data_IF_228469777561
#
_entry.id   IF_228469777561
#
_cell.length_a   1.000
_cell.length_b   1.000
_cell.length_c   1.000
_cell.angle_alpha   90.00
_cell.angle_beta   90.00
_cell.angle_gamma   90.00
#
_symmetry.space_group_name_H-M   'P 1'
#
loop_
_entity.id
_entity.type
_entity.pdbx_description
1 polymer ?
#
# COMPACT_ATOMS: atom_id res chain seq x y z
N UNK A 1 18.27 19.03 39.92
CA UNK A 1 19.17 19.22 38.76
C UNK A 1 19.06 17.87 38.06
N UNK A 2 18.34 18.50 36.50
CA UNK A 2 17.66 17.42 35.49
C UNK A 2 18.86 16.70 35.46
N UNK A 3 19.01 15.22 35.32
CA UNK A 3 19.72 14.11 35.13
C UNK A 3 19.30 14.24 33.47
N UNK A 4 19.94 15.13 32.34
CA UNK A 4 19.75 15.40 31.04
C UNK A 4 20.01 13.25 30.60
N UNK A 5 18.77 13.08 30.63
CA UNK A 5 18.14 11.54 30.24
C UNK A 5 19.37 11.27 28.87
N UNK A 6 20.23 10.53 28.65
CA UNK A 6 20.57 10.07 27.31
C UNK A 6 19.83 9.49 26.43
N UNK A 7 20.22 9.72 25.22
CA UNK A 7 19.54 9.55 23.44
C UNK A 7 18.92 8.37 23.58
N UNK A 8 20.35 7.52 24.45
CA UNK A 8 20.00 5.95 24.64
C UNK A 8 19.27 5.28 25.89
N UNK A 9 19.20 6.06 26.45
CA UNK A 9 18.37 6.00 27.78
C UNK A 9 16.89 5.71 27.12
N UNK A 10 16.59 7.46 26.44
CA UNK A 10 15.02 7.74 25.94
C UNK A 10 14.71 6.76 24.74
N UNK A 11 15.83 6.12 24.08
CA UNK A 11 15.32 5.31 22.96
C UNK A 11 14.65 3.99 23.97
N UNK A 12 15.59 3.52 24.91
CA UNK A 12 15.51 1.92 25.71
C UNK A 12 13.94 2.54 26.21
N UNK A 13 13.52 3.60 27.17
CA UNK A 13 12.37 3.60 27.09
C UNK A 13 11.35 3.77 26.39
N UNK A 14 11.61 3.95 25.12
CA UNK A 14 10.55 4.44 23.94
C UNK A 14 10.51 2.68 23.53
N UNK A 15 11.81 1.94 23.20
CA UNK A 15 11.50 0.51 22.43
C UNK A 15 10.82 -0.14 23.71
N UNK A 16 10.69 -0.07 25.02
CA UNK A 16 9.84 -0.99 26.24
C UNK A 16 8.16 -0.65 25.90
N UNK A 17 8.38 1.10 25.62
CA UNK A 17 7.02 1.50 25.64
C UNK A 17 5.95 0.87 24.36
N UNK A 18 6.76 0.79 23.24
CA UNK A 18 6.00 0.22 22.14
C UNK A 18 5.87 -1.49 22.10
N UNK A 19 6.94 -2.01 22.69
CA UNK A 19 6.85 -3.24 22.85
C UNK A 19 5.69 -3.66 24.10
N UNK A 20 5.08 -3.09 24.59
CA UNK A 20 4.12 -3.64 25.92
C UNK A 20 2.69 -2.76 25.56
N UNK A 21 3.06 -2.09 24.29
CA UNK A 21 1.43 -1.39 24.45
C UNK A 21 1.11 -1.51 22.56
N UNK A 22 0.86 -2.07 22.04
CA UNK A 22 0.98 -2.12 20.00
C UNK A 22 -0.08 -1.61 19.79
N UNK A 23 -1.53 -1.60 20.64
CA UNK A 23 -2.60 -1.39 20.43
C UNK A 23 -2.50 0.68 20.33
N UNK A 24 -2.21 1.05 21.70
CA UNK A 24 -2.23 2.42 21.64
C UNK A 24 -1.07 3.08 20.75
N UNK A 25 0.48 2.48 20.82
CA UNK A 25 0.97 2.98 19.13
C UNK A 25 0.17 3.42 17.60
N UNK A 26 -0.53 1.97 17.83
CA UNK A 26 -1.56 1.96 16.76
C UNK A 26 -2.37 3.52 16.76
N UNK A 27 -3.11 3.40 17.68
CA UNK A 27 -3.67 4.57 18.14
C UNK A 27 -2.96 6.02 17.64
N UNK A 28 -2.24 6.06 18.41
CA UNK A 28 -1.36 7.42 18.35
C UNK A 28 -0.78 7.23 16.67
N UNK A 29 -0.05 6.35 15.95
CA UNK A 29 -0.24 6.54 14.68
C UNK A 29 -1.30 6.79 13.65
N UNK A 30 -2.31 6.63 13.77
CA UNK A 30 -3.30 7.01 13.43
C UNK A 30 -3.97 8.30 13.09
N UNK A 31 -3.92 8.79 14.63
CA UNK A 31 -4.14 10.29 14.69
C UNK A 31 -2.74 10.96 14.36
N UNK A 32 -1.78 10.75 14.59
CA UNK A 32 -0.20 11.53 13.69
C UNK A 32 -1.06 11.83 12.45
N UNK A 33 -1.20 10.56 11.51
CA UNK A 33 -1.48 10.16 9.99
C UNK A 33 -2.82 11.74 10.09
N UNK A 34 -3.49 11.65 10.59
CA UNK A 34 -4.93 12.41 10.99
C UNK A 34 -4.77 13.99 10.55
N UNK A 35 -3.95 13.77 11.74
CA UNK A 35 -3.11 15.21 12.23
C UNK A 35 -2.57 16.46 10.88
N UNK A 36 -2.37 15.41 9.97
CA UNK A 36 -1.74 15.52 8.50
C UNK A 36 -2.69 16.33 7.69
N UNK A 37 -3.98 15.50 7.56
CA UNK A 37 -4.84 16.33 6.34
C UNK A 37 -5.86 17.49 7.56
N UNK A 38 -5.85 17.37 8.98
CA UNK A 38 -5.94 18.58 9.34
C UNK A 38 -5.37 19.78 9.17
N UNK A 39 -4.23 19.70 9.03
CA UNK A 39 -2.76 20.94 8.97
C UNK A 39 -2.80 21.41 7.61
N UNK A 40 -3.14 20.12 6.90
CA UNK A 40 -3.37 21.06 5.19
C UNK A 40 -4.76 21.71 5.30
N UNK A 41 -5.78 21.65 5.54
CA UNK A 41 -7.19 21.83 5.91
C UNK A 41 -7.01 23.46 6.43
N UNK A 42 -6.91 23.64 7.61
CA UNK A 42 -6.92 25.00 8.27
C UNK A 42 -6.00 25.67 8.73
N UNK A 43 -4.11 25.43 8.89
CA UNK A 43 -3.06 25.82 9.43
C UNK A 43 -1.73 26.64 8.29
N UNK A 44 -2.22 25.96 7.24
CA UNK A 44 -1.64 26.54 5.98
C UNK A 44 -1.95 25.85 4.39
N UNK A 45 -2.02 27.04 3.84
CA UNK A 45 -2.12 26.95 2.65
C UNK A 45 -1.46 25.82 1.27
N UNK A 46 0.24 25.54 2.19
CA UNK A 46 1.13 24.95 1.54
C UNK A 46 0.89 23.67 1.81
N UNK A 47 0.84 22.46 0.30
CA UNK A 47 0.81 21.61 0.64
C UNK A 47 1.76 20.73 1.10
N UNK A 48 3.11 21.50 1.23
CA UNK A 48 4.79 20.73 1.20
C UNK A 48 4.60 20.88 3.08
N UNK A 49 4.04 21.13 3.61
CA UNK A 49 3.94 21.24 5.04
C UNK A 49 3.03 19.05 5.88
N UNK A 50 1.98 19.24 5.24
CA UNK A 50 0.98 18.73 5.00
C UNK A 50 1.65 17.35 4.70
N UNK A 51 2.35 17.18 3.65
CA UNK A 51 2.94 15.87 3.29
C UNK A 51 4.02 15.76 3.86
N UNK A 52 5.30 16.79 4.71
CA UNK A 52 5.90 15.98 5.99
C UNK A 52 5.55 15.79 6.46
N UNK A 53 4.24 16.18 7.42
CA UNK A 53 3.81 15.27 8.89
C UNK A 53 3.69 14.02 8.47
N UNK A 54 2.75 13.92 6.83
CA UNK A 54 1.93 12.60 6.81
C UNK A 54 3.48 11.61 6.55
N UNK A 55 4.54 12.08 5.59
CA UNK A 55 5.47 11.07 5.30
C UNK A 55 6.35 11.15 6.66
N UNK A 56 6.36 12.16 8.04
CA UNK A 56 7.19 11.87 9.05
C UNK A 56 6.56 10.85 9.75
N UNK A 57 5.08 10.82 10.26
CA UNK A 57 4.39 9.61 10.75
C UNK A 57 4.52 8.30 9.92
N UNK A 58 4.57 8.28 8.76
CA UNK A 58 4.36 6.77 8.38
C UNK A 58 6.22 6.08 8.85
N UNK A 59 6.54 7.17 8.59
CA UNK A 59 8.23 6.72 8.63
C UNK A 59 8.75 6.47 10.17
N UNK A 60 7.83 6.92 10.95
CA UNK A 60 7.51 6.56 12.45
C UNK A 60 6.86 5.18 12.60
N UNK A 61 5.54 5.77 12.31
CA UNK A 61 4.81 3.90 11.68
C UNK A 61 5.87 2.98 11.25
N UNK A 62 6.64 2.96 10.50
CA UNK A 62 7.64 1.91 10.08
C UNK A 62 8.84 1.69 10.62
N UNK A 63 9.06 2.66 11.47
CA UNK A 63 10.03 2.20 12.80
C UNK A 63 9.49 1.53 13.56
N UNK A 64 8.38 1.32 14.28
CA UNK A 64 7.49 1.02 15.34
C UNK A 64 7.33 -0.41 14.93
N UNK A 65 6.76 -0.54 13.61
CA UNK A 65 6.62 -1.69 13.29
C UNK A 65 7.92 -2.89 12.94
N UNK A 66 9.17 -2.18 12.60
CA UNK A 66 10.03 -2.55 12.98
C UNK A 66 10.81 -3.21 14.34
N UNK A 67 10.30 -2.29 15.01
CA UNK A 67 10.72 -2.69 16.71
C UNK A 67 9.56 -4.04 17.52
N UNK A 68 8.35 -3.69 16.73
CA UNK A 68 7.38 -4.93 17.08
C UNK A 68 7.99 -6.30 16.66
N UNK A 69 7.84 -6.19 14.85
CA UNK A 69 8.87 -7.40 14.54
C UNK A 69 9.99 -8.17 15.37
N UNK A 70 10.83 -7.46 16.09
CA UNK A 70 12.06 -7.38 16.43
C UNK A 70 11.83 -7.75 17.63
N UNK A 71 10.85 -7.68 18.24
CA UNK A 71 10.44 -8.18 19.51
C UNK A 71 9.92 -9.53 19.93
N UNK A 72 8.72 -9.10 18.89
CA UNK A 72 7.74 -10.94 18.73
C UNK A 72 7.92 -11.91 17.93
N UNK A 73 8.47 -11.81 16.40
CA UNK A 73 8.85 -11.90 15.64
C UNK A 73 9.61 -13.27 15.99
N UNK A 74 9.11 -14.44 15.95
CA UNK A 74 9.59 -16.03 16.06
C UNK A 74 10.83 -16.19 14.98
N UNK A 75 11.24 -15.35 14.21
CA UNK A 75 12.11 -16.33 13.15
C UNK A 75 13.36 -14.70 13.64
N UNK A 76 14.81 -15.68 12.82
CA UNK A 76 15.63 -14.63 13.24
C UNK A 76 15.59 -13.51 12.29
N UNK A 77 16.52 -12.07 12.77
CA UNK A 77 16.13 -10.77 12.08
C UNK A 77 17.35 -11.59 10.72
N UNK A 78 16.66 -11.52 9.76
CA UNK A 78 17.06 -12.15 8.70
C UNK A 78 17.68 -10.74 7.71
N UNK A 79 18.29 -9.64 8.31
CA UNK A 79 19.44 -9.15 7.75
C UNK A 79 19.65 -8.75 5.95
N UNK A 80 18.86 -9.66 5.56
CA UNK A 80 19.25 -9.50 3.84
C UNK A 80 19.09 -8.75 2.93
N UNK A 81 19.80 -8.70 1.59
CA UNK A 81 19.48 -7.37 0.82
C UNK A 81 18.02 -7.45 0.38
N UNK A 82 17.13 -8.74 0.36
CA UNK A 82 15.82 -8.35 0.12
C UNK A 82 15.20 -7.73 1.25
N UNK A 83 15.34 -7.51 2.11
CA UNK A 83 14.67 -6.85 3.61
C UNK A 83 14.66 -5.21 3.30
N UNK A 84 16.30 -5.21 2.87
CA UNK A 84 16.82 -3.60 3.14
C UNK A 84 16.20 -3.28 1.53
N UNK A 85 16.02 -3.77 0.02
CA UNK A 85 15.91 -3.22 -1.01
C UNK A 85 14.10 -2.79 -0.17
N UNK A 86 13.46 -3.56 0.30
CA UNK A 86 11.89 -3.49 0.38
C UNK A 86 11.93 -2.28 1.14
N UNK A 87 12.81 -2.17 2.57
CA UNK A 87 12.83 -1.20 3.36
C UNK A 87 12.82 0.46 2.46
N UNK A 88 13.75 -0.01 2.11
CA UNK A 88 14.02 1.52 1.31
C UNK A 88 12.89 2.16 0.21
N UNK A 89 12.60 0.54 -0.44
CA UNK A 89 11.63 1.17 -1.26
C UNK A 89 10.09 1.48 -1.18
N UNK A 90 10.26 1.31 0.25
CA UNK A 90 8.64 2.10 1.61
C UNK A 90 8.98 3.24 1.89
N UNK A 91 10.16 3.68 2.16
CA UNK A 91 11.01 4.52 2.78
C UNK A 91 10.45 5.87 1.43
N UNK A 92 10.99 5.28 0.04
CA UNK A 92 10.98 6.07 -0.71
C UNK A 92 9.30 6.24 -1.18
N UNK A 93 8.52 5.10 -1.05
CA UNK A 93 7.24 5.53 -1.59
C UNK A 93 6.58 6.56 -0.97
N UNK A 94 7.00 6.79 0.74
CA UNK A 94 6.42 7.53 1.86
C UNK A 94 7.01 8.84 1.61
N UNK A 95 8.45 9.06 0.88
CA UNK A 95 8.97 10.39 0.71
C UNK A 95 8.80 11.20 -0.66
N UNK A 96 8.22 10.36 -1.32
CA UNK A 96 8.01 10.69 -2.63
C UNK A 96 7.04 11.96 -2.60
N UNK A 97 5.96 12.25 -2.66
CA UNK A 97 5.43 13.11 -2.76
C UNK A 97 6.12 14.07 -1.95
N UNK A 98 6.49 14.53 -0.75
CA UNK A 98 7.11 15.26 0.03
C UNK A 98 8.53 15.96 -1.36
N UNK A 99 9.30 14.79 -1.60
CA UNK A 99 10.23 15.09 -2.65
C UNK A 99 9.74 16.25 -3.58
N UNK A 100 8.60 15.28 -4.54
CA UNK A 100 8.46 15.90 -5.49
C UNK A 100 7.86 17.70 -5.57
N UNK A 101 7.07 17.64 -4.48
CA UNK A 101 6.86 19.05 -3.66
C UNK A 101 7.92 19.94 -3.25
N UNK A 102 8.76 19.61 -2.69
CA UNK A 102 10.27 20.64 -2.37
C UNK A 102 10.75 20.70 -3.73
N UNK A 103 10.91 19.85 -4.73
CA UNK A 103 11.39 19.85 -5.94
C UNK A 103 10.83 20.65 -6.76
N UNK A 104 9.43 21.19 -6.55
CA UNK A 104 8.35 21.67 -7.74
C UNK A 104 8.78 23.15 -6.84
N UNK A 105 8.64 23.38 -6.02
CA UNK A 105 8.77 24.85 -5.09
C UNK A 105 10.38 25.69 -5.18
N UNK A 106 11.16 24.81 -5.09
CA UNK A 106 13.34 25.10 -5.41
C UNK A 106 13.32 25.26 -6.49
N UNK A 107 12.89 24.13 -7.80
CA UNK A 107 13.26 24.05 -9.13
C UNK A 107 12.55 24.00 -10.17
N UNK A 108 11.40 24.33 -9.80
CA UNK A 108 10.48 24.18 -10.84
C UNK A 108 9.45 22.76 -11.18
N UNK A 109 8.98 23.08 -12.52
CA UNK A 109 8.24 21.73 -13.37
C UNK A 109 9.60 20.64 -13.46
N UNK A 110 10.56 21.46 -14.30
CA UNK A 110 11.45 20.68 -15.08
C UNK A 110 12.00 20.51 -13.78
N UNK A 111 12.59 20.41 -13.53
CA UNK A 111 12.88 19.65 -11.67
C UNK A 111 12.04 18.98 -11.04
N UNK A 112 10.74 19.32 -10.90
CA UNK A 112 9.75 17.96 -10.49
C UNK A 112 10.08 16.65 -10.86
N UNK A 113 9.80 16.86 -12.89
CA UNK A 113 9.42 15.68 -13.82
C UNK A 113 11.34 15.13 -13.69
N UNK A 114 12.22 15.50 -13.41
CA UNK A 114 13.15 14.90 -13.64
C UNK A 114 13.40 14.16 -12.13
N UNK A 115 13.34 14.58 -11.20
CA UNK A 115 12.93 13.98 -9.70
C UNK A 115 12.42 12.73 -10.33
N UNK A 116 11.06 13.18 -10.34
CA UNK A 116 10.38 11.75 -10.34
C UNK A 116 10.19 10.89 -11.47
N UNK A 117 11.16 11.16 -12.55
CA UNK A 117 11.76 9.90 -13.67
C UNK A 117 13.25 9.63 -12.64
N UNK A 118 13.80 9.78 -11.66
CA UNK A 118 14.77 9.15 -11.33
C UNK A 118 14.35 8.57 -10.37
N UNK A 119 13.27 9.02 -9.37
CA UNK A 119 12.82 8.29 -8.18
C UNK A 119 11.93 6.41 -8.91
N UNK A 120 10.88 7.07 -9.63
CA UNK A 120 10.67 5.90 -10.70
C UNK A 120 11.93 5.19 -11.23
N UNK A 121 12.58 5.48 -12.19
CA UNK A 121 13.86 4.19 -12.45
C UNK A 121 14.37 3.64 -11.20
N UNK A 122 14.44 4.11 -10.18
CA UNK A 122 14.91 3.26 -9.17
C UNK A 122 14.42 2.29 -8.45
N UNK A 123 12.25 2.69 -8.08
CA UNK A 123 11.73 1.90 -7.83
C UNK A 123 11.55 0.57 -9.03
N UNK A 124 11.60 0.90 -10.09
CA UNK A 124 11.69 -0.14 -11.08
C UNK A 124 12.85 -0.93 -11.28
N UNK A 125 13.90 -0.25 -11.31
CA UNK A 125 15.02 -1.56 -11.19
C UNK A 125 15.10 -2.01 -9.75
N UNK A 126 14.66 -1.62 -8.94
CA UNK A 126 14.63 -2.28 -7.18
C UNK A 126 13.41 -3.69 -7.03
N UNK A 127 12.70 -3.20 -7.86
CA UNK A 127 11.29 -4.23 -7.61
C UNK A 127 11.99 -5.12 -8.70
N UNK A 128 12.63 -5.30 -10.31
CA UNK A 128 12.77 -6.03 -10.87
C UNK A 128 13.93 -6.99 -10.37
N UNK A 129 15.01 -6.23 -9.38
CA UNK A 129 15.73 -7.07 -8.64
C UNK A 129 14.79 -7.78 -7.63
N UNK A 130 13.69 -7.73 -7.09
CA UNK A 130 13.52 -8.16 -6.16
C UNK A 130 12.14 -9.66 -7.13
N UNK A 131 11.79 -8.99 -8.12
CA UNK A 131 11.38 -10.00 -8.78
C UNK A 131 12.16 -11.04 -9.46
N UNK A 132 13.60 -10.44 -9.90
CA UNK A 132 14.27 -11.85 -10.67
C UNK A 132 15.14 -12.67 -9.71
N UNK A 133 15.77 -11.50 -8.69
CA UNK A 133 16.94 -12.48 -7.99
C UNK A 133 15.95 -13.24 -6.48
N UNK A 134 14.64 -12.49 -6.38
CA UNK A 134 14.44 -13.11 -5.18
C UNK A 134 12.63 -13.80 -5.47
N UNK A 135 12.32 -14.00 -6.46
CA UNK A 135 11.54 -14.66 -7.14
C UNK A 135 9.90 -14.16 -6.32
N UNK A 136 9.75 -13.02 -5.66
CA UNK A 136 8.59 -12.07 -5.24
C UNK A 136 7.42 -12.13 -5.91
N UNK A 137 6.39 -13.03 -5.93
CA UNK A 137 5.19 -12.46 -6.85
C UNK A 137 3.68 -12.86 -5.67
N UNK A 138 2.75 -11.51 -5.71
CA UNK A 138 3.47 -10.43 -6.58
C UNK A 138 3.90 -9.30 -5.67
N UNK A 139 4.59 -8.21 -6.08
CA UNK A 139 5.55 -7.52 -5.05
C UNK A 139 4.05 -6.17 -4.91
N UNK A 140 3.64 -6.69 -2.94
CA UNK A 140 2.76 -5.89 -2.28
C UNK A 140 3.57 -3.82 -2.64
N UNK A 141 2.49 -3.22 -2.89
CA UNK A 141 2.30 -1.81 -2.54
C UNK A 141 1.16 -1.35 -1.40
N UNK A 142 1.86 -1.18 -0.60
CA UNK A 142 3.68 -0.68 -0.25
C UNK A 142 4.52 -2.26 -0.21
N UNK A 143 5.74 -2.15 -0.57
CA UNK A 143 6.54 -3.42 -0.26
C UNK A 143 6.86 -3.92 1.18
N UNK A 144 6.55 -3.23 2.08
CA UNK A 144 6.15 -3.88 3.80
C UNK A 144 4.48 -3.60 3.95
N UNK A 145 3.96 -4.38 3.85
CA UNK A 145 2.55 -4.28 4.57
C UNK A 145 2.89 -3.63 6.29
N UNK A 146 1.79 -2.90 6.11
CA UNK A 146 1.97 -2.58 7.82
C UNK A 146 1.39 -3.51 7.99
N UNK A 147 1.70 -3.76 9.61
CA UNK A 147 1.90 -4.63 10.41
C UNK A 147 0.44 -4.88 11.07
N UNK A 148 0.12 -6.07 10.90
CA UNK A 148 -1.66 -6.19 11.26
C UNK A 148 -1.12 -6.22 12.99
N UNK A 149 -0.47 -5.62 13.78
CA UNK A 149 -0.46 -5.98 15.07
C UNK A 149 -1.29 -6.88 15.97
N UNK A 150 -3.21 -6.41 15.54
CA UNK A 150 -3.80 -7.43 15.75
C UNK A 150 -3.28 -9.08 16.04
N UNK A 151 -2.97 -9.46 14.24
CA UNK A 151 -2.97 -10.55 14.11
C UNK A 151 -2.15 -11.32 15.34
N UNK A 152 -1.26 -10.34 15.29
CA UNK A 152 0.29 -11.10 16.62
C UNK A 152 -0.28 -11.11 18.05
N UNK A 153 -1.15 -10.50 18.19
CA UNK A 153 -2.00 -10.22 19.59
C UNK A 153 -2.87 -11.05 20.21
N UNK A 154 -3.93 -11.52 18.68
CA UNK A 154 -5.00 -12.84 19.17
C UNK A 154 -4.22 -14.20 18.34
N UNK A 155 -3.06 -13.93 17.34
CA UNK A 155 -2.53 -15.70 17.62
C UNK A 155 -2.29 -16.05 18.12
N UNK A 156 -1.78 -15.54 19.59
CA UNK A 156 -1.55 -15.81 20.77
C UNK A 156 -2.75 -16.96 21.64
N UNK A 157 -3.90 -16.28 21.18
CA UNK A 157 -5.04 -16.94 21.62
C UNK A 157 -5.63 -17.67 21.12
N UNK A 158 -5.32 -17.91 19.27
CA UNK A 158 -5.72 -18.96 18.70
C UNK A 158 -4.59 -19.82 18.43
N UNK A 159 -3.35 -19.53 19.14
CA UNK A 159 -2.67 -21.03 19.45
C UNK A 159 -2.75 -21.43 20.63
N UNK A 160 -3.34 -20.98 21.95
CA UNK A 160 -3.99 -21.86 22.88
C UNK A 160 -5.56 -22.60 22.22
N UNK A 161 -6.01 -21.56 21.43
CA UNK A 161 -7.28 -22.64 20.93
C UNK A 161 -6.73 -23.64 19.34
N UNK A 162 -5.74 -24.35 19.46
CA UNK A 162 -4.95 -25.29 18.25
C UNK A 162 -4.96 -26.80 18.73
N UNK A 163 -6.14 -26.68 19.99
CA UNK A 163 -7.20 -27.91 20.76
C UNK A 163 -8.25 -27.79 19.54
N UNK A 164 -8.61 -27.06 18.43
CA UNK A 164 -9.46 -26.95 17.67
C UNK A 164 -9.64 -28.27 16.61
N UNK A 165 -8.42 -28.41 16.51
CA UNK A 165 -7.99 -29.05 15.06
C UNK A 165 -7.52 -30.50 15.51
N UNK A 166 -7.69 -31.68 14.57
CA UNK A 166 -7.02 -33.11 14.95
C UNK A 166 -6.15 -33.30 13.83
N UNK A 167 -5.13 -33.96 13.60
CA UNK A 167 -4.93 -35.08 12.25
C UNK A 167 -5.27 -36.37 12.36
N UNK A 168 -6.12 -36.74 11.72
CA UNK A 168 -6.56 -38.19 11.72
C UNK A 168 -5.65 -39.63 11.36
N UNK A 169 -4.81 -40.01 12.21
CA UNK A 169 -3.87 -41.03 11.70
C UNK A 169 -3.86 -41.62 10.70
N UNK A 170 -4.74 -42.35 10.45
CA UNK A 170 -4.61 -42.90 8.99
C UNK A 170 -4.45 -42.28 7.53
N UNK A 171 -5.22 -40.72 7.62
CA UNK A 171 -5.58 -40.52 6.09
C UNK A 171 -4.76 -39.12 5.94
N UNK A 172 -3.97 -38.85 7.05
CA UNK A 172 -3.40 -37.48 7.97
C UNK A 172 -4.40 -36.46 7.51
N UNK A 173 -5.12 -36.30 7.66
CA UNK A 173 -6.32 -34.99 6.91
C UNK A 173 -6.59 -34.37 8.55
N UNK A 174 -6.89 -33.14 7.70
CA UNK A 174 -7.06 -32.38 8.92
C UNK A 174 -8.57 -32.17 9.52
N UNK A 175 -8.97 -32.29 10.40
CA UNK A 175 -10.21 -32.20 11.05
C UNK A 175 -10.83 -31.00 11.98
N UNK A 176 -11.70 -30.71 12.10
CA UNK A 176 -12.26 -29.73 12.98
C UNK A 176 -12.77 -30.28 14.21
N UNK A 177 -12.35 -29.83 15.04
CA UNK A 177 -13.65 -30.44 16.30
C UNK A 177 -14.80 -29.41 16.82
N UNK A 178 -15.31 -30.44 17.06
CA UNK A 178 -16.77 -29.49 17.01
C UNK A 178 -16.75 -28.08 18.46
N UNK A 179 -16.10 -27.94 19.49
CA UNK A 179 -16.20 -26.87 20.46
C UNK A 179 -14.82 -25.75 19.59
N UNK A 180 -14.20 -26.09 18.92
CA UNK A 180 -13.61 -24.98 17.78
C UNK A 180 -14.17 -24.94 16.13
N UNK A 181 -15.56 -24.74 16.05
CA UNK A 181 -16.10 -24.66 15.13
C UNK A 181 -16.98 -23.28 15.32
N UNK A 182 -16.78 -22.70 14.08
CA UNK A 182 -17.54 -21.42 13.96
C UNK A 182 -19.19 -21.43 14.64
N UNK A 183 -19.70 -19.89 14.63
CA UNK A 183 -21.26 -20.29 15.22
C UNK A 183 -21.52 -20.39 13.42
N UNK A 184 -23.03 -21.21 13.55
CA UNK A 184 -23.48 -21.77 12.13
C UNK A 184 -23.47 -20.80 11.42
N UNK A 185 -24.20 -19.50 11.21
CA UNK A 185 -23.63 -18.40 10.42
C UNK A 185 -22.56 -18.33 9.54
N UNK A 186 -21.59 -18.86 10.01
CA UNK A 186 -20.22 -18.49 9.29
C UNK A 186 -19.74 -19.85 8.96
N UNK A 187 -20.37 -20.78 8.83
CA UNK A 187 -19.72 -21.92 8.00
C UNK A 187 -19.76 -21.72 6.96
N UNK A 188 -18.45 -22.02 6.68
CA UNK A 188 -18.52 -22.60 5.05
C UNK A 188 -18.26 -24.11 4.59
N UNK A 189 -18.69 -25.00 5.32
CA UNK A 189 -18.51 -26.21 5.14
C UNK A 189 -17.44 -26.72 4.18
N UNK A 190 -16.28 -26.19 4.02
CA UNK A 190 -15.57 -26.69 3.33
C UNK A 190 -14.20 -27.12 3.63
N UNK A 191 -13.60 -27.97 3.59
CA UNK A 191 -12.55 -28.66 4.03
C UNK A 191 -11.17 -27.76 4.22
N UNK A 192 -10.47 -28.08 5.97
CA UNK A 192 -10.23 -27.21 6.06
C UNK A 192 -8.63 -26.99 5.30
N UNK A 193 -8.56 -25.95 4.67
CA UNK A 193 -7.31 -25.84 3.63
C UNK A 193 -6.10 -25.77 5.07
N UNK A 194 -5.27 -26.59 4.48
CA UNK A 194 -4.30 -26.17 5.33
C UNK A 194 -3.55 -25.41 4.57
N UNK A 195 -2.41 -24.64 5.17
CA UNK A 195 -1.51 -23.52 4.27
C UNK A 195 -0.33 -24.15 4.07
N UNK A 196 -1.10 -25.00 2.43
CA UNK A 196 0.27 -25.77 2.12
C UNK A 196 1.19 -24.57 1.20
N UNK A 197 2.11 -24.00 2.12
CA UNK A 197 3.52 -23.67 1.75
C UNK A 197 4.16 -23.95 0.25
N UNK A 198 3.50 -24.79 0.16
CA UNK A 198 3.84 -25.74 -1.30
C UNK A 198 3.54 -25.32 -2.75
N UNK A 199 4.86 -24.58 -3.51
CA UNK A 199 5.28 -24.38 -4.40
C UNK A 199 4.19 -24.52 -5.60
N UNK A 200 2.70 -24.87 -5.65
CA UNK A 200 2.14 -25.63 -6.63
C UNK A 200 2.27 -24.71 -8.58
N UNK A 201 3.27 -23.47 -8.47
CA UNK A 201 3.36 -22.79 -9.12
C UNK A 201 4.70 -23.44 -10.52
N UNK A 202 5.23 -24.33 -10.15
CA UNK A 202 6.71 -24.35 -11.33
C UNK A 202 6.77 -24.03 -12.20
N UNK A 203 6.11 -24.81 -13.02
CA UNK A 203 5.74 -24.85 -14.52
C UNK A 203 5.04 -23.16 -14.96
N UNK A 204 4.69 -22.69 -14.38
CA UNK A 204 3.32 -21.31 -14.66
C UNK A 204 4.18 -20.21 -14.34
N UNK A 205 5.39 -20.38 -13.23
CA UNK A 205 5.69 -19.16 -13.05
C UNK A 205 6.44 -17.89 -13.83
N UNK A 206 6.54 -18.35 -14.97
CA UNK A 206 6.90 -17.78 -16.53
C UNK A 206 5.80 -16.57 -16.99
N UNK A 207 4.62 -16.57 -16.86
CA UNK A 207 3.79 -16.06 -17.33
C UNK A 207 3.31 -15.29 -16.08
N UNK A 208 3.26 -15.95 -14.56
CA UNK A 208 3.56 -14.50 -13.90
C UNK A 208 4.13 -13.42 -13.71
N UNK A 209 5.56 -13.82 -13.83
CA UNK A 209 6.79 -13.22 -13.70
C UNK A 209 6.28 -12.32 -15.15
N UNK A 210 6.16 -12.37 -16.30
CA UNK A 210 5.98 -11.45 -17.14
C UNK A 210 4.38 -10.54 -16.84
N UNK A 211 3.58 -10.90 -16.19
CA UNK A 211 2.42 -10.26 -15.61
C UNK A 211 2.65 -8.77 -14.73
N UNK A 212 4.14 -9.80 -13.75
CA UNK A 212 4.64 -8.45 -13.04
C UNK A 212 5.72 -7.72 -13.50
N UNK A 213 6.12 -7.98 -14.48
CA UNK A 213 7.09 -6.94 -15.25
C UNK A 213 6.43 -6.23 -16.04
N UNK A 214 5.64 -6.40 -16.22
CA UNK A 214 4.61 -5.19 -17.09
C UNK A 214 4.18 -4.15 -15.99
N UNK A 215 3.75 -4.67 -14.98
CA UNK A 215 3.01 -3.88 -14.01
C UNK A 215 3.81 -2.83 -13.46
N UNK A 216 5.40 -3.66 -13.41
CA UNK A 216 6.39 -2.53 -12.86
C UNK A 216 6.90 -1.98 -13.36
N UNK A 217 7.26 -2.52 -14.97
CA UNK A 217 7.46 -1.03 -16.05
C UNK A 217 6.66 -0.35 -16.42
N UNK A 218 5.41 -0.46 -16.62
CA UNK A 218 4.15 0.77 -16.66
C UNK A 218 4.44 1.96 -16.09
N UNK A 219 5.57 2.49 -15.11
CA UNK A 219 4.96 3.67 -14.96
C UNK A 219 6.43 4.32 -15.56
N UNK A 220 7.37 3.73 -15.74
CA UNK A 220 8.76 4.33 -17.05
C UNK A 220 8.30 4.23 -17.90
N UNK A 221 7.07 3.17 -18.83
CA UNK A 221 6.73 3.36 -20.02
C UNK A 221 5.60 4.45 -20.19
N UNK A 222 4.79 5.00 -19.64
CA UNK A 222 4.02 5.65 -18.95
C UNK A 222 4.87 7.19 -18.92
N UNK A 223 5.81 6.85 -18.39
CA UNK A 223 6.73 8.32 -18.25
C UNK A 223 7.43 8.73 -20.42
N UNK A 224 7.78 7.43 -20.73
CA UNK A 224 8.23 8.05 -21.96
C UNK A 224 7.32 7.93 -23.04
N UNK A 225 5.92 7.70 -22.91
CA UNK A 225 4.90 7.95 -23.51
C UNK A 225 4.72 9.43 -23.58
N UNK A 226 4.89 9.98 -21.70
CA UNK A 226 4.52 11.12 -21.70
C UNK A 226 5.42 12.16 -22.15
N UNK A 227 6.48 11.68 -22.24
CA UNK A 227 7.74 12.48 -23.42
C UNK A 227 7.68 12.54 -24.52
N UNK A 228 6.98 11.65 -24.79
CA UNK A 228 6.75 11.52 -26.91
C UNK A 228 5.53 12.12 -27.27
N UNK A 229 4.65 11.88 -26.50
CA UNK A 229 3.10 12.14 -26.66
C UNK A 229 2.68 13.21 -26.75
N UNK A 230 3.28 13.73 -25.07
CA UNK A 230 2.91 15.03 -24.05
C UNK A 230 1.78 14.26 -22.83
N UNK A 231 1.72 15.50 -22.28
CA UNK A 231 1.31 15.52 -20.42
C UNK A 231 -0.33 15.47 -20.95
N UNK A 232 -1.12 15.30 -21.75
CA UNK A 232 -2.35 15.40 -21.70
C UNK A 232 -3.01 14.84 -23.13
N UNK A 233 -1.67 14.29 -23.71
CA UNK A 233 -2.73 12.69 -24.64
C UNK A 233 -3.33 11.93 -24.40
N UNK A 234 -3.99 11.50 -25.24
CA UNK A 234 -5.13 10.12 -24.49
C UNK A 234 -4.02 8.54 -24.84
N UNK A 235 -3.06 8.83 -25.83
CA UNK A 235 -2.39 8.12 -26.37
C UNK A 235 -1.74 7.35 -24.64
N UNK A 236 -1.08 8.36 -24.02
CA UNK A 236 -0.01 7.78 -22.87
C UNK A 236 -1.43 6.90 -21.76
N UNK A 237 -2.66 7.34 -22.03
CA UNK A 237 -3.38 6.86 -20.80
C UNK A 237 -3.82 5.51 -21.26
N UNK A 238 -4.23 5.81 -22.64
CA UNK A 238 -4.46 4.20 -23.58
C UNK A 238 -3.34 3.51 -22.83
N UNK A 239 -1.92 3.60 -23.29
CA UNK A 239 -0.96 2.92 -23.38
C UNK A 239 -1.17 2.45 -21.83
N UNK A 240 -1.15 2.48 -21.21
CA UNK A 240 -0.93 2.54 -19.62
C UNK A 240 -1.99 1.88 -18.67
N UNK A 241 -3.25 1.84 -19.37
CA UNK A 241 -4.12 1.30 -18.90
C UNK A 241 -4.33 -0.30 -19.75
N UNK A 242 -3.97 -0.10 -21.40
CA UNK A 242 -3.61 -1.67 -21.61
C UNK A 242 -2.42 -2.17 -21.13
N UNK A 243 -1.43 -1.92 -20.64
CA UNK A 243 -0.66 -2.59 -19.27
C UNK A 243 -1.02 -3.40 -18.70
N UNK A 244 -1.90 -2.41 -17.69
CA UNK A 244 -2.31 -3.27 -17.07
C UNK A 244 -3.73 -4.04 -17.12
N UNK A 245 -4.42 -3.75 -17.92
CA UNK A 245 -5.42 -5.03 -18.04
C UNK A 245 -4.58 -5.91 -18.85
N UNK A 246 -3.70 -5.81 -19.41
CA UNK A 246 -2.59 -7.18 -20.21
C UNK A 246 -2.75 -7.67 -18.97
N UNK A 247 -1.78 -7.35 -17.66
CA UNK A 247 -0.80 -7.88 -16.43
C UNK A 247 -2.21 -8.77 -16.04
N UNK A 248 -3.74 -8.11 -15.21
CA UNK A 248 -4.41 -8.67 -14.88
C UNK A 248 -5.26 -10.05 -15.57
N UNK A 249 -5.35 -9.57 -17.19
CA UNK A 249 -5.73 -10.57 -17.85
C UNK A 249 -5.15 -12.18 -17.42
N UNK A 250 -3.47 -11.65 -17.45
CA UNK A 250 -3.17 -12.92 -17.08
C UNK A 250 -2.84 -13.35 -15.74
N UNK A 251 -2.93 -12.73 -14.70
CA UNK A 251 -3.23 -13.07 -13.68
C UNK A 251 -4.69 -13.36 -13.12
N UNK A 252 -5.90 -13.12 -13.47
CA UNK A 252 -7.22 -13.93 -13.23
C UNK A 252 -7.01 -15.24 -14.19
N UNK A 253 -6.30 -15.44 -14.99
CA UNK A 253 -5.99 -17.09 -15.13
C UNK A 253 -5.97 -18.03 -14.28
N UNK A 254 -4.58 -17.23 -13.05
CA UNK A 254 -4.31 -17.70 -11.66
C UNK A 254 -4.60 -17.53 -10.54
N UNK A 255 -6.06 -16.71 -10.74
CA UNK A 255 -6.72 -16.20 -8.97
C UNK A 255 -6.63 -17.73 -8.51
N UNK A 256 -6.94 -18.61 -8.81
CA UNK A 256 -7.63 -19.95 -7.92
C UNK A 256 -6.19 -20.28 -6.96
N UNK A 257 -5.21 -20.30 -7.74
CA UNK A 257 -3.77 -21.16 -7.12
C UNK A 257 -2.85 -19.92 -6.41
N UNK A 258 -3.47 -18.54 -6.25
CA UNK A 258 -2.87 -17.23 -5.33
C UNK A 258 -3.48 -17.96 -3.94
N UNK A 259 -2.54 -17.45 -3.17
CA UNK A 259 -2.77 -17.40 -1.69
C UNK A 259 -3.48 -16.20 -1.46
N UNK A 260 -4.49 -16.15 -0.04
CA UNK A 260 -4.66 -15.23 0.95
C UNK A 260 -4.72 -13.53 -0.06
N UNK A 261 -3.44 -13.82 0.33
CA UNK A 261 -2.65 -11.99 0.64
C UNK A 261 -2.47 -11.45 -0.63
N UNK A 262 -2.23 -12.66 -1.72
CA UNK A 262 -1.75 -12.38 -2.82
C UNK A 262 -3.29 -12.05 -3.86
N UNK A 263 -4.24 -12.77 -3.78
CA UNK A 263 -5.44 -11.82 -4.02
C UNK A 263 -6.22 -11.07 -3.76
N UNK A 264 -5.90 -10.72 -2.07
CA UNK A 264 -6.31 -8.94 -1.59
C UNK A 264 -5.36 -7.64 -2.33
N UNK A 265 -4.16 -8.33 -2.77
CA UNK A 265 -3.03 -7.34 -3.78
C UNK A 265 -3.45 -7.31 -5.13
N UNK A 266 -4.11 -8.28 -5.47
CA UNK A 266 -4.86 -8.04 -6.64
C UNK A 266 -5.91 -7.03 -6.96
N UNK A 267 -6.78 -7.45 -5.53
CA UNK A 267 -8.12 -6.74 -5.65
C UNK A 267 -7.48 -5.23 -5.22
N UNK A 268 -6.81 -4.77 -4.50
CA UNK A 268 -5.82 -3.26 -4.90
C UNK A 268 -6.17 -2.82 -6.21
N UNK A 269 -5.13 -3.78 -6.67
CA UNK A 269 -4.79 -3.18 -8.21
C UNK A 269 -5.63 -3.04 -9.05
N UNK A 270 -6.91 -4.08 -9.09
CA UNK A 270 -8.19 -4.02 -9.35
C UNK A 270 -9.25 -2.49 -9.20
N UNK A 271 -9.12 -2.47 -7.88
CA UNK A 271 -9.75 -0.73 -7.75
C UNK A 271 -8.86 0.24 -8.10
N UNK A 272 -7.33 -0.22 -8.25
CA UNK A 272 -6.67 1.15 -8.94
C UNK A 272 -7.36 1.65 -10.55
N UNK A 273 -7.59 0.24 -10.88
CA UNK A 273 -8.21 0.61 -12.31
C UNK A 273 -9.29 1.57 -12.11
N UNK A 274 -10.35 1.22 -11.03
CA UNK A 274 -11.13 2.49 -10.79
C UNK A 274 -10.55 3.92 -10.86
N UNK A 275 -9.45 3.93 -10.35
CA UNK A 275 -8.85 5.47 -10.01
C UNK A 275 -8.61 6.11 -11.76
N UNK A 276 -8.42 5.48 -12.39
CA UNK A 276 -7.84 6.06 -13.65
C UNK A 276 -8.83 7.11 -13.98
N UNK A 277 -10.32 6.78 -13.49
CA UNK A 277 -11.40 7.89 -14.17
C UNK A 277 -11.02 9.17 -13.56
N UNK A 278 -10.21 9.06 -12.24
CA UNK A 278 -9.53 10.59 -12.03
C UNK A 278 -8.07 11.07 -12.64
N UNK A 279 -8.05 10.24 -13.16
CA UNK A 279 -6.52 10.41 -14.23
C UNK A 279 -6.42 10.99 -15.15
N UNK A 280 -5.68 12.42 -15.38
CA UNK A 280 -5.51 13.26 -16.82
C UNK A 280 -5.24 11.56 -17.76
N UNK A 281 -6.03 12.31 -18.96
CA UNK A 281 -6.89 13.65 -19.44
C UNK A 281 -8.07 12.79 -19.38
N UNK A 282 -8.59 11.49 -18.56
CA UNK A 282 -10.06 11.42 -18.77
C UNK A 282 -10.75 12.08 -17.90
N UNK A 283 -9.75 12.62 -16.72
CA UNK A 283 -10.81 13.29 -15.33
C UNK A 283 -11.20 14.79 -15.93
N UNK A 284 -10.28 15.51 -17.08
CA UNK A 284 -10.51 17.03 -17.64
C UNK A 284 -11.17 16.71 -18.40
N UNK A 285 -11.34 15.88 -18.85
CA UNK A 285 -12.24 16.30 -20.41
C UNK A 285 -14.07 15.95 -19.59
N UNK A 286 -14.21 14.48 -19.07
CA UNK A 286 -15.06 14.30 -18.34
C UNK A 286 -15.25 13.34 -16.85
N UNK A 287 -14.76 13.53 -16.64
CA UNK A 287 -15.26 12.70 -14.80
C UNK A 287 -15.13 13.98 -13.81
N UNK A 288 -14.08 14.65 -14.35
CA UNK A 288 -14.56 16.08 -13.23
C UNK A 288 -16.21 17.04 -13.13
N UNK A 289 -16.40 16.89 -14.30
CA UNK A 289 -17.98 17.69 -14.61
C UNK A 289 -18.87 16.62 -13.82
N UNK A 290 -19.26 15.23 -14.34
CA UNK A 290 -19.86 14.27 -13.70
C UNK A 290 -19.76 14.48 -12.20
N UNK A 291 -18.38 14.29 -11.63
CA UNK A 291 -18.43 14.22 -10.33
C UNK A 291 -18.65 15.48 -9.55
N UNK A 292 -18.28 16.80 -10.27
CA UNK A 292 -19.11 18.15 -9.79
C UNK A 292 -20.37 18.51 -9.83
N UNK A 293 -21.21 17.56 -10.62
CA UNK A 293 -22.28 17.75 -10.67
C UNK A 293 -23.25 16.82 -9.60
N UNK A 294 -22.46 15.32 -9.67
CA UNK A 294 -23.04 14.31 -8.93
C UNK A 294 -23.08 14.69 -7.58
N UNK A 295 -21.69 15.17 -6.96
CA UNK A 295 -21.87 16.14 -5.64
C UNK A 295 -22.52 17.33 -4.84
N UNK A 296 -22.69 18.41 -6.06
CA UNK A 296 -23.53 19.41 -6.52
C UNK A 296 -25.38 19.06 -6.06
N UNK A 297 -25.06 18.55 -6.81
CA UNK A 297 -26.46 17.27 -6.72
C UNK A 297 -27.20 16.88 -5.40
N UNK A 298 -25.88 16.16 -4.85
CA UNK A 298 -25.89 15.63 -3.41
C UNK A 298 -26.11 16.81 -2.29
N UNK A 299 -25.48 17.93 -2.72
CA UNK A 299 -25.03 18.59 -1.68
C UNK A 299 -26.68 19.26 -1.65
N UNK A 300 -27.43 19.12 -3.15
CA UNK A 300 -28.74 20.09 -3.12
C UNK A 300 -30.02 19.37 -2.50
N UNK A 301 -29.84 18.19 -2.81
CA UNK A 301 -30.93 16.83 -2.04
C UNK A 301 -31.01 16.54 -1.19
N UNK A 302 -29.61 16.89 0.02
CA UNK A 302 -29.47 16.11 1.57
C UNK A 302 -29.00 17.26 2.31
N UNK A 303 -29.57 17.86 3.01
CA UNK A 303 -29.51 19.05 4.14
C UNK A 303 -28.27 18.10 5.23
N UNK A 304 -27.76 19.10 5.22
CA UNK A 304 -26.06 18.55 5.81
C UNK A 304 -25.01 18.40 4.94
N UNK A 305 -25.56 17.81 3.67
CA UNK A 305 -24.27 17.11 3.27
C UNK A 305 -23.66 18.14 2.13
N UNK A 306 -23.57 19.55 2.15
CA UNK A 306 -23.02 20.65 1.88
C UNK A 306 -21.57 20.40 2.35
N UNK A 307 -21.33 20.24 3.86
CA UNK A 307 -20.59 20.53 4.87
C UNK A 307 -19.23 20.05 4.36
N UNK A 308 -19.75 18.79 3.64
CA UNK A 308 -18.50 17.35 3.62
C UNK A 308 -18.34 17.66 1.67
N UNK A 309 -19.30 17.94 0.89
CA UNK A 309 -19.13 17.68 -0.39
C UNK A 309 -18.43 19.32 -0.69
N UNK A 310 -18.40 20.44 -0.36
CA UNK A 310 -18.05 21.50 -0.53
C UNK A 310 -16.41 21.45 -0.56
N UNK A 311 -16.42 20.74 0.69
CA UNK A 311 -14.55 20.50 0.65
C UNK A 311 -13.93 19.88 0.01
N UNK A 312 -14.64 18.68 -0.37
CA UNK A 312 -14.16 17.56 -1.21
C UNK A 312 -14.26 18.20 -2.91
N UNK A 313 -15.29 18.88 -3.59
CA UNK A 313 -15.37 19.67 -4.53
C UNK A 313 -13.92 21.01 -5.03
N UNK A 314 -14.03 21.52 -3.78
CA UNK A 314 -12.51 22.15 -3.76
C UNK A 314 -10.79 21.45 -3.68
N UNK A 315 -11.02 20.69 -2.82
CA UNK A 315 -10.05 20.02 -2.86
C UNK A 315 -9.70 18.66 -3.87
N UNK A 316 -10.54 18.38 -4.72
CA UNK A 316 -10.51 17.29 -5.85
C UNK A 316 -9.91 17.47 -6.76
N UNK A 317 -9.42 19.02 -7.44
CA UNK A 317 -8.67 19.33 -8.04
C UNK A 317 -7.00 19.67 -7.77
N UNK A 318 -7.04 19.71 -6.48
CA UNK A 318 -5.50 19.71 -5.59
C UNK A 318 -5.17 18.51 -5.78
N UNK A 319 -5.73 17.35 -5.44
CA UNK A 319 -5.83 15.86 -4.94
C UNK A 319 -5.20 15.69 -6.53
N UNK A 320 -6.13 15.91 -7.65
CA UNK A 320 -5.97 15.64 -8.92
C UNK A 320 -4.33 15.90 -9.28
N UNK A 321 -4.06 16.93 -8.83
CA UNK A 321 -2.70 17.62 -9.42
C UNK A 321 -1.32 16.99 -8.53
N UNK A 322 -1.39 16.15 -7.25
CA UNK A 322 -0.88 15.89 -6.59
C UNK A 322 -0.30 14.29 -6.80
N UNK A 323 -1.52 13.78 -6.58
CA UNK A 323 -1.81 12.51 -6.62
C UNK A 323 -2.02 11.56 -7.64
N UNK A 324 -2.58 12.30 -8.31
CA UNK A 324 -3.29 11.30 -9.73
C UNK A 324 -2.68 11.09 -11.04
N UNK A 325 -1.54 12.42 -10.95
CA UNK A 325 -0.73 12.60 -11.99
C UNK A 325 0.52 11.30 -12.63
N UNK A 326 0.55 10.50 -11.46
CA UNK A 326 1.53 9.26 -11.58
C UNK A 326 1.11 8.31 -11.14
N UNK A 327 1.68 7.07 -12.29
CA UNK A 327 0.80 6.02 -12.61
C UNK A 327 1.41 4.69 -11.96
N UNK A 328 2.24 5.11 -11.10
CA UNK A 328 3.07 4.20 -10.30
C UNK A 328 2.30 4.04 -8.86
N UNK A 329 1.32 4.79 -8.51
CA UNK A 329 0.38 4.55 -7.54
C UNK A 329 -0.60 3.76 -7.28
#
# INVERSE_FOLDING_TARGET
MSKSLSLQEFYAIYKRWVINNPGLVTDVETVATWSSYFVAGKINKSPIVSELVYSLSKLVSLFNDRLIREAYGTGEPYYGLREQIKLWLTVIHYCEVFIELLVKNRWGTKGKWTVATLLQVFKCSSALVLLFRFKELPIAHPPIAVLQRKKFTEGRETDENSNSFFTLRRSGRLVRRVDGSPAVAFRDWEPVKIQDDRPGAAANVKDLIYAESLHIMKPLIHLASMRAFGTKAWKQWIVALCLDMASMKLYSKYMKDLSYDQRLEISRRKLSLVLYLLRSPMYNGYSKNVIENGLNSMSAKIPAMSFICGPIIQYLSHWQDIYFYMWAS
#
